data_IF_701131863047
#
_entry.id   IF_701131863047
#
_cell.length_a   1.000
_cell.length_b   1.000
_cell.length_c   1.000
_cell.angle_alpha   90.00
_cell.angle_beta   90.00
_cell.angle_gamma   90.00
#
_symmetry.space_group_name_H-M   'P 1'
#
loop_
_entity.id
_entity.type
_entity.pdbx_description
1 polymer ?
#
# COMPACT_ATOMS: atom_id res chain seq x y z
N UNK A 1 16.18 10.87 6.78
CA UNK A 1 16.47 10.66 5.88
C UNK A 1 17.36 9.73 5.85
N UNK A 2 18.04 8.91 4.96
CA UNK A 2 18.57 8.14 4.02
C UNK A 2 20.11 7.89 5.33
N UNK A 3 19.81 6.70 5.88
CA UNK A 3 21.44 6.32 6.80
C UNK A 3 22.59 6.23 6.20
N UNK A 4 23.60 7.10 6.29
CA UNK A 4 25.01 6.88 5.98
C UNK A 4 25.59 5.54 5.62
N UNK A 5 24.37 4.60 6.74
CA UNK A 5 25.57 3.16 6.36
C UNK A 5 25.03 2.72 5.26
N UNK A 6 23.58 2.97 4.76
CA UNK A 6 22.94 2.41 3.44
C UNK A 6 23.81 3.00 1.84
N UNK A 7 24.16 4.05 2.04
CA UNK A 7 25.06 5.15 1.00
C UNK A 7 26.28 4.11 0.83
N UNK A 8 27.16 3.55 2.57
CA UNK A 8 28.11 2.76 2.06
C UNK A 8 27.75 1.41 1.99
N UNK A 9 26.55 1.16 2.02
CA UNK A 9 26.44 -1.02 1.60
C UNK A 9 26.00 -0.28 0.19
N UNK A 10 25.69 0.30 -0.86
CA UNK A 10 25.38 0.47 -2.17
C UNK A 10 26.56 0.79 -2.49
N UNK A 11 27.82 1.96 -2.13
CA UNK A 11 29.05 1.61 -3.02
C UNK A 11 29.92 0.65 -2.35
N UNK A 12 29.94 -0.02 -1.79
CA UNK A 12 30.47 -1.36 -1.18
C UNK A 12 29.80 -2.84 -2.40
N UNK A 13 28.79 -2.85 -2.65
CA UNK A 13 27.68 -3.65 -3.64
C UNK A 13 28.16 -3.53 -5.10
N UNK A 14 28.53 -2.19 -5.48
CA UNK A 14 28.74 -1.67 -6.50
C UNK A 14 29.94 -1.50 -7.34
N UNK A 15 30.83 -1.14 -6.49
CA UNK A 15 32.51 -1.39 -6.52
C UNK A 15 32.76 -2.77 -6.55
N UNK A 16 31.99 -3.77 -6.14
CA UNK A 16 32.81 -5.09 -6.04
C UNK A 16 31.70 -6.18 -7.56
N UNK A 17 31.10 -4.87 -8.20
CA UNK A 17 30.65 -5.28 -9.63
C UNK A 17 29.08 -6.29 -9.31
N UNK A 18 28.77 -6.11 -7.97
CA UNK A 18 27.36 -6.72 -7.89
C UNK A 18 25.97 -5.08 -7.97
N UNK A 19 25.16 -5.77 -8.37
CA UNK A 19 24.14 -4.67 -8.38
C UNK A 19 23.32 -4.70 -7.26
N UNK A 20 23.16 -3.09 -7.07
CA UNK A 20 22.24 -2.78 -5.74
C UNK A 20 20.93 -2.59 -5.96
N UNK A 21 20.17 -2.67 -4.95
CA UNK A 21 18.81 -2.52 -4.86
C UNK A 21 18.21 -2.19 -3.49
N UNK A 22 17.58 -0.56 -3.71
CA UNK A 22 16.75 -0.39 -2.30
C UNK A 22 16.13 0.89 -2.38
N UNK A 23 15.45 1.43 -1.48
CA UNK A 23 14.62 2.85 -1.20
C UNK A 23 15.31 3.63 -0.08
N UNK A 24 15.58 4.64 -0.89
CA UNK A 24 15.85 5.97 0.31
C UNK A 24 15.14 7.01 -0.07
N UNK A 25 15.09 7.80 1.01
CA UNK A 25 14.55 8.92 1.22
C UNK A 25 15.37 10.20 1.45
N UNK A 26 15.03 10.73 -0.18
CA UNK A 26 16.04 12.03 -0.62
C UNK A 26 15.04 13.14 -0.70
N UNK A 27 15.84 14.41 -1.33
CA UNK A 27 15.35 15.63 -0.45
C UNK A 27 15.13 16.24 -2.14
N UNK A 28 14.10 16.63 -2.45
CA UNK A 28 14.00 17.42 -3.80
C UNK A 28 14.77 18.87 -4.01
N UNK A 29 15.18 19.35 -4.92
CA UNK A 29 15.39 20.51 -5.03
C UNK A 29 14.46 21.76 -4.01
N UNK A 30 13.02 21.21 -4.67
CA UNK A 30 12.14 22.03 -3.97
C UNK A 30 12.09 22.37 -2.77
N UNK A 31 13.07 21.05 -1.59
CA UNK A 31 12.78 20.62 -0.19
C UNK A 31 11.61 20.14 -0.04
N UNK A 32 11.22 19.42 -0.92
CA UNK A 32 10.19 18.17 -0.23
C UNK A 32 11.07 16.86 0.08
N UNK A 33 11.11 16.11 0.83
CA UNK A 33 11.05 14.62 0.71
C UNK A 33 10.74 13.92 0.10
N UNK A 34 11.10 12.81 -0.64
CA UNK A 34 10.50 11.60 -1.24
C UNK A 34 11.31 10.12 -1.41
N UNK A 35 10.30 9.60 -1.38
CA UNK A 35 10.69 7.97 -1.59
C UNK A 35 11.14 7.70 -2.67
N UNK A 36 12.46 7.36 -2.99
CA UNK A 36 13.24 6.73 -4.59
C UNK A 36 13.70 5.44 -4.33
N UNK A 37 12.84 4.76 -4.52
CA UNK A 37 13.28 2.96 -5.12
C UNK A 37 14.61 3.27 -6.27
N UNK A 38 15.90 2.76 -6.23
CA UNK A 38 16.88 2.88 -6.91
C UNK A 38 17.39 0.99 -6.81
N UNK A 39 17.52 1.36 -8.21
CA UNK A 39 18.86 0.36 -8.82
C UNK A 39 19.47 0.72 -9.44
N UNK A 40 20.80 0.14 -9.37
CA UNK A 40 22.00 0.73 -9.41
C UNK A 40 22.88 -1.36 -10.06
N UNK A 41 23.35 -0.94 -11.23
CA UNK A 41 24.03 -1.72 -12.08
C UNK A 41 25.82 -1.36 -12.25
N UNK A 42 26.73 -2.45 -11.98
CA UNK A 42 27.43 -1.92 -12.86
C UNK A 42 27.74 -1.72 -13.92
N UNK A 43 28.59 -1.16 -15.25
CA UNK A 43 28.60 -1.53 -16.27
C UNK A 43 30.46 -1.78 -16.41
N UNK A 44 30.74 -3.19 -17.00
CA UNK A 44 32.31 -3.28 -17.19
C UNK A 44 32.86 -3.86 -18.49
N UNK A 45 33.49 -3.10 -19.05
CA UNK A 45 33.92 -3.46 -20.37
C UNK A 45 34.74 -4.83 -20.92
N UNK A 46 34.73 -4.84 -22.25
CA UNK A 46 35.13 -6.25 -22.40
C UNK A 46 36.39 -7.26 -21.68
N UNK A 47 37.62 -6.36 -21.03
CA UNK A 47 38.16 -6.74 -19.73
C UNK A 47 37.87 -7.21 -18.59
N UNK A 48 36.43 -6.80 -18.14
CA UNK A 48 35.53 -6.51 -16.60
C UNK A 48 36.17 -6.35 -16.00
N UNK A 49 36.94 -4.83 -16.50
CA UNK A 49 36.66 -3.71 -15.46
C UNK A 49 35.57 -2.41 -15.51
N UNK A 50 35.33 -2.35 -14.09
CA UNK A 50 34.09 -1.80 -14.09
C UNK A 50 34.27 -0.31 -14.70
N UNK A 51 33.49 0.31 -15.78
CA UNK A 51 34.12 1.94 -16.31
C UNK A 51 32.68 2.81 -16.11
N UNK A 52 31.46 2.71 -15.75
CA UNK A 52 30.27 3.63 -15.51
C UNK A 52 29.37 2.19 -14.81
N UNK A 53 28.48 2.56 -14.18
CA UNK A 53 27.02 2.98 -13.11
C UNK A 53 26.09 3.50 -13.77
N UNK A 54 24.92 2.40 -14.07
CA UNK A 54 23.79 2.60 -15.08
C UNK A 54 22.65 2.67 -13.24
N UNK A 55 21.79 3.46 -13.38
CA UNK A 55 21.17 3.67 -11.87
C UNK A 55 19.57 4.54 -12.79
N UNK A 56 18.33 3.06 -12.49
CA UNK A 56 17.16 3.42 -12.43
C UNK A 56 16.69 3.95 -11.23
N UNK A 57 15.45 4.90 -11.58
CA UNK A 57 14.85 5.54 -9.42
C UNK A 57 13.76 5.70 -10.31
N UNK A 58 12.99 5.21 -9.32
CA UNK A 58 11.22 5.74 -9.21
C UNK A 58 10.98 6.03 -8.22
N UNK A 59 10.32 7.51 -8.22
CA UNK A 59 9.39 7.89 -7.23
C UNK A 59 8.51 7.04 -6.55
N UNK A 60 8.44 6.39 -5.51
CA UNK A 60 7.83 5.89 -4.54
C UNK A 60 6.85 6.23 -3.73
N UNK A 61 7.22 7.40 -3.44
CA UNK A 61 6.70 8.17 -2.60
C UNK A 61 4.70 8.17 -2.23
N UNK A 62 4.52 8.67 -3.24
CA UNK A 62 2.82 8.16 -3.70
C UNK A 62 2.42 6.81 -3.08
N UNK A 63 2.82 5.54 -3.63
CA UNK A 63 2.57 4.60 -3.06
C UNK A 63 3.13 4.20 -1.95
N UNK A 64 4.15 4.80 -1.21
CA UNK A 64 4.12 4.34 0.05
C UNK A 64 3.42 5.29 1.07
N UNK A 65 2.81 6.28 0.97
CA UNK A 65 1.65 7.30 1.08
C UNK A 65 0.76 6.38 1.75
N UNK A 66 0.28 6.05 0.15
CA UNK A 66 -0.98 5.16 0.12
C UNK A 66 -1.06 4.06 0.99
N UNK A 67 0.42 3.14 0.83
CA UNK A 67 0.38 2.14 2.22
C UNK A 67 0.47 2.59 3.29
N UNK A 68 0.62 3.53 3.78
CA UNK A 68 0.59 3.92 5.29
C UNK A 68 -0.50 4.57 5.65
N UNK A 69 -1.32 5.15 4.91
CA UNK A 69 -2.88 5.91 5.03
C UNK A 69 -3.76 4.22 4.99
N UNK A 70 -3.62 3.39 4.57
CA UNK A 70 -4.23 2.09 4.10
C UNK A 70 -3.57 1.23 6.13
N UNK A 71 -2.74 1.24 6.24
CA UNK A 71 -2.13 0.78 7.71
C UNK A 71 -2.49 1.73 8.83
N UNK A 72 -2.71 2.70 8.77
CA UNK A 72 -3.54 3.97 9.89
C UNK A 72 -4.57 3.27 9.58
N UNK A 73 -5.65 3.45 8.79
CA UNK A 73 -6.83 3.16 8.55
C UNK A 73 -7.03 1.50 9.29
N UNK A 74 -6.32 0.84 9.06
CA UNK A 74 -6.60 -1.06 9.99
C UNK A 74 -6.07 -0.70 10.72
N UNK A 75 -5.43 -0.16 11.33
CA UNK A 75 -5.16 0.55 12.79
C UNK A 75 -6.52 0.57 13.49
N UNK A 76 -6.78 2.11 13.19
CA UNK A 76 -7.90 2.43 13.29
C UNK A 76 -9.18 1.38 13.83
N UNK A 77 -9.66 0.71 12.89
CA UNK A 77 -10.34 -0.36 12.71
C UNK A 77 -10.33 -1.18 13.29
N UNK A 78 -8.84 -2.00 13.58
CA UNK A 78 -8.92 -3.18 14.61
C UNK A 78 -9.14 -2.55 16.07
N UNK A 79 -8.59 -1.25 16.54
CA UNK A 79 -9.09 -0.92 17.91
C UNK A 79 -9.53 -0.26 18.56
N UNK A 80 -10.86 0.11 17.30
CA UNK A 80 -11.87 1.16 17.63
C UNK A 80 -12.65 0.18 18.36
N UNK A 81 -13.25 1.00 19.37
CA UNK A 81 -14.00 0.16 20.66
C UNK A 81 -15.44 0.12 20.28
N UNK A 82 -15.82 0.70 18.99
CA UNK A 82 -17.18 -0.07 18.43
C UNK A 82 -16.85 -1.72 17.77
N UNK A 83 -18.32 -2.78 17.85
CA UNK A 83 -18.46 -3.68 16.65
C UNK A 83 -18.52 -3.56 15.82
N UNK A 84 -17.60 -3.08 15.18
CA UNK A 84 -17.52 -3.07 12.79
C UNK A 84 -17.41 -4.22 12.38
N UNK A 85 -18.63 -4.17 11.60
CA UNK A 85 -18.04 -5.41 9.98
C UNK A 85 -18.20 -4.37 8.99
N UNK A 86 -17.54 -4.93 8.01
CA UNK A 86 -17.84 -4.29 6.33
C UNK A 86 -18.43 -5.54 5.59
N UNK A 87 -19.17 -5.36 4.68
CA UNK A 87 -19.84 -6.05 4.06
C UNK A 87 -19.70 -5.96 2.53
N UNK A 88 -20.17 -6.84 1.52
CA UNK A 88 -19.85 -6.39 0.39
C UNK A 88 -21.58 -6.07 -0.37
N UNK A 89 -21.72 -5.92 -1.69
CA UNK A 89 -22.69 -5.10 -1.90
C UNK A 89 -23.66 -6.02 -2.22
N UNK A 90 -23.61 -7.47 -1.60
CA UNK A 90 -24.68 -8.26 -1.64
C UNK A 90 -24.99 -8.59 -0.05
N UNK A 91 -24.70 -7.73 0.69
CA UNK A 91 -24.16 -7.88 2.20
C UNK A 91 -23.81 -9.13 2.99
N UNK A 92 -22.72 -10.12 2.51
CA UNK A 92 -21.70 -11.17 3.32
C UNK A 92 -21.14 -10.07 3.46
N UNK A 93 -20.78 -10.51 4.99
CA UNK A 93 -19.27 -10.03 5.72
C UNK A 93 -18.16 -10.80 5.12
N UNK A 94 -17.84 -9.30 4.95
CA UNK A 94 -16.56 -9.75 4.04
C UNK A 94 -14.75 -9.54 5.34
N UNK A 95 -15.19 -8.78 6.07
CA UNK A 95 -14.33 -8.46 7.43
C UNK A 95 -15.45 -8.07 8.36
N UNK A 96 -14.53 -8.64 10.10
CA UNK A 96 -15.35 -7.69 11.51
C UNK A 96 -14.00 -7.34 12.32
N UNK A 97 -13.62 -6.49 13.20
CA UNK A 97 -12.70 -5.89 13.70
C UNK A 97 -12.65 -6.90 15.71
N UNK A 98 -11.64 -6.43 16.14
CA UNK A 98 -11.86 -6.99 16.96
C UNK A 98 -12.88 -7.20 18.26
N UNK A 99 -12.87 -5.34 18.37
CA UNK A 99 -14.01 -5.45 18.93
C UNK A 99 -15.38 -6.10 18.72
N UNK A 100 -15.99 -6.15 17.31
CA UNK A 100 -17.23 -6.83 16.98
C UNK A 100 -17.00 -8.43 17.96
N UNK A 101 -15.71 -9.14 17.65
CA UNK A 101 -15.55 -10.27 18.37
C UNK A 101 -15.54 -10.42 19.78
N UNK A 102 -15.30 -9.42 20.59
CA UNK A 102 -14.92 -8.68 22.29
C UNK A 102 -16.70 -8.74 22.86
N UNK A 103 -17.50 -7.92 21.75
CA UNK A 103 -18.93 -7.51 21.85
C UNK A 103 -20.13 -8.58 21.54
N UNK A 104 -19.60 -9.23 20.53
CA UNK A 104 -20.73 -10.45 19.85
C UNK A 104 -20.49 -11.88 20.60
N UNK A 105 -19.49 -12.01 20.49
CA UNK A 105 -18.93 -13.40 20.86
C UNK A 105 -18.27 -14.58 19.78
N UNK A 106 -18.95 -13.54 18.53
CA UNK A 106 -18.22 -14.57 17.13
C UNK A 106 -17.31 -14.16 16.58
N UNK A 107 -16.40 -15.48 16.53
CA UNK A 107 -14.79 -15.13 15.66
C UNK A 107 -15.03 -14.61 14.35
N UNK A 108 -14.21 -14.20 13.84
CA UNK A 108 -14.01 -13.80 12.04
C UNK A 108 -14.70 -14.59 11.41
N UNK A 109 -14.06 -16.46 11.37
CA UNK A 109 -14.16 -17.10 10.77
C UNK A 109 -15.25 -17.59 10.31
N UNK A 110 -15.99 -17.40 11.69
CA UNK A 110 -17.81 -17.99 11.97
C UNK A 110 -18.76 -17.36 11.21
N UNK A 111 -18.19 -16.02 11.01
CA UNK A 111 -19.54 -14.83 10.32
C UNK A 111 -19.22 -14.05 8.80
N UNK A 112 -17.64 -14.29 8.34
CA UNK A 112 -17.24 -14.22 7.31
C UNK A 112 -17.81 -15.07 6.01
N UNK A 113 -18.14 -14.33 5.00
CA UNK A 113 -18.93 -14.46 4.10
C UNK A 113 -20.45 -15.17 4.16
N UNK A 114 -20.74 -15.01 5.69
CA UNK A 114 -22.87 -15.11 5.95
C UNK A 114 -23.13 -13.71 5.83
N UNK A 115 -24.46 -13.57 5.85
CA UNK A 115 -24.91 -12.17 5.90
C UNK A 115 -25.33 -11.81 7.52
N UNK A 116 -25.74 -10.82 8.03
CA UNK A 116 -25.27 -10.22 9.08
C UNK A 116 -26.57 -11.03 9.95
N UNK A 117 -27.90 -10.92 9.36
CA UNK A 117 -29.63 -11.10 9.95
C UNK A 117 -29.70 -12.75 9.58
N UNK A 118 -28.29 -13.44 8.88
CA UNK A 118 -28.56 -15.04 8.94
C UNK A 118 -27.76 -15.39 10.16
N UNK A 119 -26.69 -14.97 10.72
CA UNK A 119 -25.83 -15.05 11.87
C UNK A 119 -26.29 -14.75 13.03
N UNK A 120 -27.63 -14.33 12.99
CA UNK A 120 -28.29 -13.81 14.47
C UNK A 120 -27.89 -12.74 14.73
N UNK A 121 -27.35 -11.94 14.02
CA UNK A 121 -26.88 -10.67 14.83
C UNK A 121 -27.73 -9.30 14.75
N UNK A 122 -28.18 -9.32 16.09
CA UNK A 122 -29.69 -8.28 16.04
C UNK A 122 -29.25 -7.68 17.28
N UNK A 123 -28.17 -7.11 17.32
CA UNK A 123 -27.68 -6.26 18.15
C UNK A 123 -27.04 -4.98 17.69
N UNK A 124 -28.42 -4.28 18.44
CA UNK A 124 -27.45 -2.46 17.92
C UNK A 124 -26.39 -2.06 18.08
N UNK A 125 -25.72 -2.27 19.22
CA UNK A 125 -24.41 -1.63 19.09
C UNK A 125 -23.05 -2.24 17.93
N UNK A 126 -23.76 -2.97 16.96
CA UNK A 126 -22.81 -3.32 15.44
C UNK A 126 -23.09 -1.72 14.33
N UNK A 127 -22.00 -1.31 14.49
CA UNK A 127 -22.03 -0.27 13.41
C UNK A 127 -21.84 -0.92 12.24
N UNK A 128 -22.80 -0.84 11.01
CA UNK A 128 -22.76 -1.98 9.66
C UNK A 128 -22.01 -0.54 8.63
N UNK A 129 -20.68 -0.69 8.15
CA UNK A 129 -20.34 0.17 7.29
C UNK A 129 -20.21 -0.77 6.09
N UNK A 130 -21.20 -0.34 5.07
CA UNK A 130 -21.42 -0.78 3.60
C UNK A 130 -19.95 0.53 2.96
N UNK A 131 -18.87 -0.66 2.44
CA UNK A 131 -17.99 0.34 2.16
C UNK A 131 -18.16 -0.25 0.23
N UNK A 132 -18.32 0.86 -0.39
CA UNK A 132 -18.69 0.93 -1.88
C UNK A 132 -16.85 0.71 -2.03
N UNK A 133 -16.51 -0.69 -2.17
CA UNK A 133 -15.15 -0.62 -2.59
C UNK A 133 -15.24 -0.86 -4.26
N UNK A 134 -14.81 -0.06 -4.90
CA UNK A 134 -14.45 -0.41 -6.46
C UNK A 134 -13.73 -1.54 -6.77
N UNK A 135 -14.31 -2.48 -7.16
CA UNK A 135 -13.23 -3.71 -7.53
C UNK A 135 -12.50 -2.97 -8.23
N UNK A 136 -10.63 -3.73 -8.01
CA UNK A 136 -9.52 -3.64 -8.23
C UNK A 136 -9.68 -4.26 -9.94
N UNK A 137 -9.53 -2.53 -11.21
CA UNK A 137 -9.54 -3.11 -12.19
C UNK A 137 -10.64 -2.51 -13.25
N UNK A 138 -11.67 -1.11 -12.57
CA UNK A 138 -12.76 -0.32 -13.66
C UNK A 138 -11.77 0.99 -13.78
N UNK A 139 -10.90 1.01 -14.71
CA UNK A 139 -10.79 2.11 -14.97
C UNK A 139 -11.60 2.15 -16.11
N UNK A 140 -12.46 3.42 -15.81
CA UNK A 140 -13.50 3.93 -16.81
C UNK A 140 -12.28 4.67 -17.92
N UNK A 141 -12.41 4.12 -19.30
CA UNK A 141 -12.11 4.78 -20.28
C UNK A 141 -12.95 6.27 -20.12
N UNK A 142 -11.86 7.30 -20.06
CA UNK A 142 -12.11 8.98 -20.13
C UNK A 142 -12.60 8.56 -21.62
N UNK A 143 -14.03 9.19 -21.92
CA UNK A 143 -14.48 9.43 -23.14
C UNK A 143 -13.98 11.14 -23.24
N UNK A 144 -12.88 11.10 -23.80
CA UNK A 144 -12.36 12.53 -24.67
C UNK A 144 -13.66 13.44 -25.31
N UNK A 145 -14.12 14.15 -24.63
CA UNK A 145 -14.57 15.68 -25.23
C UNK A 145 -13.82 15.99 -25.96
N UNK A 146 -13.64 16.18 -27.02
CA UNK A 146 -13.52 16.51 -28.47
C UNK A 146 -14.58 18.39 -28.09
N UNK A 147 -13.82 18.92 -27.80
CA UNK A 147 -14.13 20.63 -28.54
C UNK A 147 -13.01 20.70 -29.21
N UNK A 148 -13.32 21.17 -30.46
CA UNK A 148 -12.99 21.77 -31.80
C UNK A 148 -12.24 23.07 -31.45
N UNK A 149 -11.42 23.28 -32.15
CA UNK A 149 -11.32 24.54 -33.24
C UNK A 149 -11.84 26.14 -32.72
N UNK A 150 -11.39 26.83 -32.69
CA UNK A 150 -11.06 28.19 -33.44
C UNK A 150 -9.71 29.24 -33.19
#
# INVERSE_FOLDING_TARGET
>A
MTPASVYRQLWQEVSAGREWRGELLNLRKSGELYWDAVHVVPLSDTTGKITHYLSIQEDVTERKRSEETLRLWATVFENSGEAVMITDRENHIVSVNQAFTDITGYAPGEVVGKKPFAAGLRSPRCCVFQQHVAPPGSQRPLAGRNLGSA
#
